data_IF_809534684117
#
_entry.id   IF_809534684117
#
_cell.length_a   1.000
_cell.length_b   1.000
_cell.length_c   1.000
_cell.angle_alpha   90.00
_cell.angle_beta   90.00
_cell.angle_gamma   90.00
#
_symmetry.space_group_name_H-M   'P 1'
#
loop_
_entity.id
_entity.type
_entity.pdbx_description
1 polymer ?
#
# COMPACT_ATOMS: atom_id res chain seq x y z
N UNK A 1 29.36 70.55 61.43
CA UNK A 1 29.37 70.50 59.97
C UNK A 1 29.21 69.29 59.03
N UNK A 2 30.26 68.40 59.97
CA UNK A 2 29.90 67.04 59.25
C UNK A 2 28.54 66.02 58.96
N UNK A 3 27.74 66.44 59.46
CA UNK A 3 25.97 65.92 60.00
C UNK A 3 24.91 66.74 58.70
N UNK A 4 25.55 67.78 58.60
CA UNK A 4 24.48 68.72 57.29
C UNK A 4 24.79 67.85 56.06
N UNK A 5 26.04 67.50 55.98
CA UNK A 5 26.56 67.50 54.62
C UNK A 5 26.18 65.77 54.38
N UNK A 6 26.34 64.90 55.42
CA UNK A 6 25.78 63.41 55.37
C UNK A 6 24.16 63.17 54.94
N UNK A 7 23.67 64.34 55.58
CA UNK A 7 21.92 64.29 55.52
C UNK A 7 21.48 65.00 54.02
N UNK A 8 22.21 65.95 53.52
CA UNK A 8 22.30 66.51 52.27
C UNK A 8 22.87 65.19 51.17
N UNK A 9 23.37 64.54 51.15
CA UNK A 9 23.70 63.48 50.49
C UNK A 9 22.86 62.56 50.33
N UNK A 10 22.00 62.28 51.40
CA UNK A 10 21.26 61.36 51.87
C UNK A 10 19.59 61.65 50.70
N UNK A 11 19.49 62.50 50.73
CA UNK A 11 18.47 63.01 50.27
C UNK A 11 18.40 63.39 48.67
N UNK A 12 19.81 63.74 48.59
CA UNK A 12 20.03 63.65 46.62
C UNK A 12 19.89 62.51 46.49
N UNK A 13 20.74 61.48 46.58
CA UNK A 13 20.70 59.60 46.72
C UNK A 13 18.94 59.57 46.63
N UNK A 14 18.13 59.67 47.71
CA UNK A 14 16.74 59.35 47.62
C UNK A 14 16.13 60.15 46.17
N UNK A 15 16.38 60.97 45.97
CA UNK A 15 15.76 62.06 45.04
C UNK A 15 15.97 61.19 43.70
N UNK A 16 17.46 60.93 43.59
CA UNK A 16 17.84 60.12 42.17
C UNK A 16 17.27 58.81 41.93
N UNK A 17 16.82 57.89 43.57
CA UNK A 17 16.36 56.61 43.41
C UNK A 17 14.91 56.91 42.73
N UNK A 18 14.34 57.84 43.49
CA UNK A 18 12.58 58.53 43.06
C UNK A 18 12.88 58.89 41.67
N UNK A 19 13.65 59.60 41.33
CA UNK A 19 13.79 59.67 39.64
C UNK A 19 13.70 58.79 38.69
N UNK A 20 14.82 58.20 38.86
CA UNK A 20 15.02 56.52 38.24
C UNK A 20 13.74 55.61 38.66
N UNK A 21 13.44 55.25 39.30
CA UNK A 21 11.96 54.49 39.56
C UNK A 21 10.48 55.46 38.90
N UNK A 22 11.15 56.63 38.78
CA UNK A 22 9.50 57.06 38.20
C UNK A 22 9.65 57.54 36.60
N UNK A 23 11.07 56.86 36.19
CA UNK A 23 11.54 56.94 34.63
C UNK A 23 11.46 55.52 34.24
N UNK A 24 11.05 54.39 35.24
CA UNK A 24 10.73 52.73 34.82
C UNK A 24 8.86 53.04 34.48
N UNK A 25 8.57 53.56 35.94
CA UNK A 25 7.23 53.71 35.28
C UNK A 25 6.95 54.59 34.03
N UNK A 26 7.45 55.49 33.82
CA UNK A 26 7.07 56.29 32.64
C UNK A 26 7.05 56.07 31.68
N UNK A 27 8.24 54.70 31.46
CA UNK A 27 8.37 53.99 30.15
C UNK A 27 7.58 52.56 30.60
N UNK A 28 7.72 51.93 31.30
CA UNK A 28 6.26 51.38 31.23
C UNK A 28 5.08 52.08 30.93
N UNK A 29 4.65 53.59 31.49
CA UNK A 29 3.16 53.49 30.84
C UNK A 29 3.20 54.47 29.34
N UNK A 30 4.65 54.66 28.84
CA UNK A 30 4.25 55.37 27.88
C UNK A 30 4.00 54.47 26.26
N UNK A 31 3.56 53.21 26.95
CA UNK A 31 2.78 52.85 25.76
C UNK A 31 1.87 52.84 25.27
N UNK A 32 1.09 52.96 26.97
CA UNK A 32 -0.80 52.65 27.08
C UNK A 32 -0.96 53.56 26.66
N UNK A 33 -0.41 54.90 26.70
CA UNK A 33 -0.95 56.41 26.71
C UNK A 33 -1.03 57.10 24.75
N UNK A 34 -0.25 55.56 23.74
CA UNK A 34 -0.33 56.03 22.67
C UNK A 34 -0.98 55.64 21.59
N UNK A 35 -1.87 56.14 20.93
CA UNK A 35 -3.37 55.56 20.37
C UNK A 35 -2.72 54.64 19.58
N UNK A 36 -1.62 54.66 18.71
CA UNK A 36 -0.82 53.68 17.79
C UNK A 36 -0.87 52.59 18.20
N UNK A 37 -0.36 52.10 19.87
CA UNK A 37 -0.16 50.87 20.12
C UNK A 37 -1.50 50.45 20.32
N UNK A 38 -2.80 51.12 20.89
CA UNK A 38 -4.54 50.10 20.77
C UNK A 38 -4.89 50.30 19.47
N UNK A 39 -4.43 50.94 18.29
CA UNK A 39 -4.85 50.86 16.99
C UNK A 39 -4.25 49.13 16.86
N UNK A 40 -3.00 49.24 17.15
CA UNK A 40 -2.36 47.86 16.96
C UNK A 40 -2.93 46.63 17.35
N UNK A 41 -3.10 46.29 18.80
CA UNK A 41 -3.78 45.88 19.59
C UNK A 41 -5.14 45.83 19.19
N UNK A 42 -5.59 46.32 18.49
CA UNK A 42 -7.11 46.42 17.96
C UNK A 42 -6.88 45.86 16.45
N UNK A 43 -6.52 45.95 15.61
CA UNK A 43 -5.77 45.66 14.52
C UNK A 43 -5.83 43.94 15.15
N UNK A 44 -4.74 43.77 15.67
CA UNK A 44 -4.24 41.94 16.46
C UNK A 44 -5.56 41.17 16.52
N UNK A 45 -6.59 41.49 17.52
CA UNK A 45 -8.11 41.41 17.67
C UNK A 45 -8.62 41.15 17.16
N UNK A 46 -9.08 41.81 16.07
CA UNK A 46 -10.08 41.97 14.35
C UNK A 46 -9.01 40.73 14.00
N UNK A 47 -7.81 40.50 13.43
CA UNK A 47 -7.24 39.61 13.14
C UNK A 47 -7.53 38.04 13.74
N UNK A 48 -7.37 38.28 15.11
CA UNK A 48 -7.15 36.66 15.66
C UNK A 48 -9.05 36.26 15.79
N UNK A 49 -9.82 37.56 15.38
CA UNK A 49 -11.19 36.66 15.56
C UNK A 49 -11.71 36.36 13.94
N UNK A 50 -11.06 36.93 13.02
CA UNK A 50 -11.03 36.19 11.54
C UNK A 50 -10.30 34.85 11.57
N UNK A 51 -9.02 34.47 12.29
CA UNK A 51 -8.93 33.28 12.07
C UNK A 51 -9.32 32.30 12.75
N UNK A 52 -10.00 32.80 14.27
CA UNK A 52 -11.44 32.00 14.71
C UNK A 52 -12.28 31.62 13.79
N UNK A 53 -13.24 32.52 13.62
CA UNK A 53 -13.87 32.58 12.44
C UNK A 53 -13.90 31.40 11.24
N UNK A 54 -12.27 31.53 10.69
CA UNK A 54 -12.00 30.58 9.53
C UNK A 54 -12.11 29.27 9.90
N UNK A 55 -11.23 29.41 11.06
CA UNK A 55 -10.93 27.89 11.96
C UNK A 55 -12.22 27.04 11.98
N UNK A 56 -12.91 27.77 12.29
CA UNK A 56 -14.20 27.20 12.92
C UNK A 56 -15.25 26.47 11.43
N UNK A 57 -15.27 27.69 10.52
CA UNK A 57 -15.71 27.34 8.94
C UNK A 57 -15.00 26.18 8.52
N UNK A 58 -13.77 26.03 8.85
CA UNK A 58 -12.71 24.58 8.12
C UNK A 58 -13.46 23.69 8.99
N UNK A 59 -13.26 23.67 10.28
CA UNK A 59 -13.55 22.54 11.22
C UNK A 59 -15.29 21.73 10.63
N UNK A 60 -16.49 22.70 10.08
CA UNK A 60 -17.54 22.60 10.22
C UNK A 60 -17.41 21.88 8.61
N UNK A 61 -17.10 22.23 7.86
CA UNK A 61 -16.43 22.01 6.55
C UNK A 61 -16.10 20.43 6.66
N UNK A 62 -14.95 20.15 7.04
CA UNK A 62 -14.46 19.29 7.40
C UNK A 62 -15.04 17.82 7.80
N UNK A 63 -15.86 18.53 8.64
CA UNK A 63 -16.88 17.20 9.52
C UNK A 63 -18.10 17.28 8.62
N UNK A 64 -18.52 18.18 7.87
CA UNK A 64 -19.75 17.60 6.78
C UNK A 64 -19.07 16.93 5.74
N UNK A 65 -17.78 16.92 5.20
CA UNK A 65 -17.12 15.90 4.15
C UNK A 65 -16.95 14.51 4.97
N UNK A 66 -16.15 14.82 6.16
CA UNK A 66 -16.41 13.18 6.82
C UNK A 66 -17.71 12.41 6.80
N UNK A 67 -18.62 13.61 7.35
CA UNK A 67 -19.68 12.88 7.68
C UNK A 67 -20.11 11.90 5.96
N UNK A 68 -20.34 13.02 5.07
CA UNK A 68 -21.01 12.45 3.68
C UNK A 68 -19.92 11.16 2.93
N UNK A 69 -18.61 11.45 3.23
CA UNK A 69 -18.23 10.26 3.19
C UNK A 69 -18.22 8.60 3.30
N UNK A 70 -18.47 8.33 4.74
CA UNK A 70 -18.90 7.77 5.60
C UNK A 70 -20.46 7.25 5.53
N UNK A 71 -21.47 8.44 4.86
CA UNK A 71 -23.02 7.97 5.50
C UNK A 71 -23.00 7.47 3.68
N UNK A 72 -22.57 8.02 2.40
CA UNK A 72 -22.97 7.30 1.15
C UNK A 72 -23.04 5.64 1.12
N UNK A 73 -22.17 5.35 1.72
CA UNK A 73 -22.16 3.24 1.70
C UNK A 73 -23.28 2.63 2.39
N UNK A 74 -23.63 3.72 3.63
CA UNK A 74 -24.65 3.03 4.85
C UNK A 74 -26.14 2.53 4.43
N UNK A 75 -26.79 2.42 3.32
CA UNK A 75 -28.07 2.27 3.18
C UNK A 75 -28.28 0.47 3.61
N UNK A 76 -27.38 -0.85 3.96
CA UNK A 76 -27.69 -1.74 3.61
C UNK A 76 -26.66 -2.41 4.60
N UNK A 77 -25.81 -1.35 5.28
CA UNK A 77 -24.88 -2.23 6.37
C UNK A 77 -25.09 -2.90 7.54
N UNK A 78 -25.02 -3.96 7.96
CA UNK A 78 -24.91 -4.98 9.51
C UNK A 78 -24.43 -4.17 10.35
N UNK A 79 -25.17 -4.16 11.63
CA UNK A 79 -25.01 -3.38 12.90
C UNK A 79 -23.24 -2.91 12.95
N UNK A 80 -22.41 -4.28 13.10
CA UNK A 80 -21.00 -4.09 13.64
C UNK A 80 -20.49 -3.30 12.71
N UNK A 81 -20.51 -3.18 11.17
CA UNK A 81 -19.76 -2.20 10.22
C UNK A 81 -20.29 -1.15 10.66
N UNK A 82 -21.80 -0.15 11.28
CA UNK A 82 -21.84 0.52 11.11
C UNK A 82 -20.86 1.31 12.83
N UNK A 83 -21.18 0.19 13.71
CA UNK A 83 -20.41 0.81 14.97
C UNK A 83 -18.72 1.22 14.68
N UNK A 84 -18.42 0.11 13.71
CA UNK A 84 -16.88 0.80 13.20
C UNK A 84 -16.75 1.95 12.17
N UNK A 85 -17.88 2.65 11.59
CA UNK A 85 -17.82 3.53 11.03
C UNK A 85 -17.95 4.53 11.65
N UNK A 86 -18.83 4.79 12.56
CA UNK A 86 -18.91 5.63 13.76
C UNK A 86 -17.41 6.06 14.69
N UNK A 87 -17.00 5.05 15.00
CA UNK A 87 -15.61 5.40 15.92
C UNK A 87 -14.78 5.59 14.48
N UNK A 88 -14.52 5.17 13.82
CA UNK A 88 -13.56 5.78 12.60
C UNK A 88 -13.67 7.63 12.13
N UNK A 89 -15.03 8.22 12.26
CA UNK A 89 -15.74 9.38 11.86
C UNK A 89 -15.22 10.15 12.80
N UNK A 90 -15.55 9.44 14.14
CA UNK A 90 -15.34 10.56 15.71
C UNK A 90 -13.59 10.94 15.53
N UNK A 91 -12.75 9.77 15.74
CA UNK A 91 -11.29 9.66 15.13
C UNK A 91 -10.92 10.22 14.55
N UNK A 92 -11.56 10.51 12.73
CA UNK A 92 -11.04 11.74 11.98
C UNK A 92 -11.59 12.79 12.47
N UNK A 93 -12.43 13.13 12.60
CA UNK A 93 -13.45 14.54 13.73
C UNK A 93 -12.87 15.33 14.80
N UNK A 94 -12.01 14.39 15.28
CA UNK A 94 -11.12 14.90 16.32
C UNK A 94 -9.70 15.05 16.18
N UNK A 95 -9.14 14.67 15.52
CA UNK A 95 -7.89 14.31 14.87
C UNK A 95 -8.15 16.05 13.69
N UNK A 96 -9.14 16.21 13.02
CA UNK A 96 -9.06 17.05 12.16
C UNK A 96 -9.30 18.25 13.52
N UNK A 97 -10.05 18.57 14.23
CA UNK A 97 -10.14 19.42 15.05
C UNK A 97 -9.23 19.97 15.55
N UNK A 98 -8.18 19.05 15.95
CA UNK A 98 -6.56 19.13 17.20
C UNK A 98 -5.87 20.16 15.82
N UNK A 99 -5.92 19.48 14.81
CA UNK A 99 -5.29 19.78 13.66
C UNK A 99 -4.97 21.13 13.31
N UNK A 100 -6.59 21.15 13.30
CA UNK A 100 -6.95 23.23 12.89
C UNK A 100 -6.83 24.17 13.64
N UNK A 101 -7.07 23.38 15.41
CA UNK A 101 -6.89 24.75 16.34
C UNK A 101 -5.35 24.38 17.00
N UNK A 102 -4.96 23.51 16.44
CA UNK A 102 -3.29 23.86 16.49
C UNK A 102 -2.81 24.74 15.44
N UNK A 103 -2.66 24.93 14.23
CA UNK A 103 -2.47 25.96 12.73
C UNK A 103 -3.12 27.54 13.52
N UNK A 104 -3.95 27.71 14.24
CA UNK A 104 -5.06 28.31 14.25
C UNK A 104 -4.61 29.41 15.63
N UNK A 105 -4.27 28.64 16.80
CA UNK A 105 -3.65 29.05 17.64
C UNK A 105 -2.14 29.51 17.70
N UNK A 106 -1.25 28.53 16.60
CA UNK A 106 0.20 29.32 16.17
C UNK A 106 -0.10 30.30 15.79
N UNK A 107 -1.08 30.73 14.45
CA UNK A 107 -1.02 31.90 13.99
C UNK A 107 -1.42 33.26 15.17
N UNK A 108 -2.03 32.79 15.35
CA UNK A 108 -2.53 34.41 16.47
C UNK A 108 -1.27 34.05 17.69
N UNK A 109 -0.51 33.46 17.88
CA UNK A 109 0.21 33.73 18.63
C UNK A 109 1.30 34.31 17.87
N UNK A 110 1.49 34.34 16.60
CA UNK A 110 2.67 35.27 15.94
C UNK A 110 1.93 35.69 15.33
N UNK A 111 0.97 36.39 15.27
CA UNK A 111 0.10 37.69 15.61
C UNK A 111 0.62 39.01 16.49
N UNK A 112 0.64 38.17 18.00
CA UNK A 112 1.13 39.12 18.83
C UNK A 112 2.46 38.88 19.23
N UNK A 113 3.29 38.48 18.10
CA UNK A 113 4.79 38.48 18.65
C UNK A 113 5.60 37.34 19.46
N UNK A 114 4.40 36.43 19.43
CA UNK A 114 5.35 35.45 20.40
C UNK A 114 6.23 34.33 19.65
N UNK A 115 7.80 34.17 19.51
CA UNK A 115 7.92 33.59 19.35
C UNK A 115 7.60 32.07 19.08
N UNK A 116 7.15 31.48 17.97
CA UNK A 116 6.42 30.14 17.52
C UNK A 116 7.47 29.38 17.02
N UNK A 117 8.83 29.53 16.78
CA UNK A 117 9.85 29.11 16.20
C UNK A 117 10.00 27.54 16.98
N UNK A 118 10.18 27.31 18.23
CA UNK A 118 9.90 26.23 18.95
C UNK A 118 9.65 25.34 18.71
N UNK A 119 7.74 26.03 18.86
CA UNK A 119 6.36 25.17 18.61
C UNK A 119 6.98 24.43 17.20
N UNK A 120 6.91 25.33 16.37
CA UNK A 120 7.07 24.89 14.86
C UNK A 120 7.97 23.67 14.39
N UNK A 121 9.15 24.07 15.23
CA UNK A 121 10.36 22.64 14.97
C UNK A 121 9.81 21.34 15.52
N UNK A 122 8.92 21.61 17.47
CA UNK A 122 8.39 20.47 17.96
C UNK A 122 7.64 19.66 16.88
N UNK A 123 6.44 20.53 16.31
CA UNK A 123 5.49 20.06 15.57
C UNK A 123 6.04 19.19 14.09
N UNK A 124 7.13 20.09 13.25
CA UNK A 124 7.73 19.28 12.81
C UNK A 124 8.64 17.56 12.99
N UNK A 125 9.27 18.09 14.27
CA UNK A 125 9.52 16.32 14.65
C UNK A 125 8.75 15.49 14.94
N UNK A 126 7.26 15.91 15.30
CA UNK A 126 5.77 15.00 15.54
C UNK A 126 5.71 14.30 14.21
N UNK A 127 5.46 15.63 13.57
CA UNK A 127 5.05 15.07 12.07
C UNK A 127 6.07 13.91 11.02
N UNK A 128 7.30 14.05 11.21
CA UNK A 128 7.97 13.21 10.36
C UNK A 128 7.93 11.94 11.06
N UNK A 129 7.79 11.80 12.81
CA UNK A 129 7.84 10.67 13.07
C UNK A 129 6.49 9.84 12.60
N UNK A 130 4.97 10.52 12.65
CA UNK A 130 3.97 10.31 12.31
C UNK A 130 4.30 9.67 10.99
N UNK A 131 4.41 10.35 9.62
CA UNK A 131 4.97 10.76 8.28
C UNK A 131 5.57 8.89 7.98
N UNK A 132 6.63 9.01 9.08
CA UNK A 132 7.61 7.12 8.94
C UNK A 132 6.69 6.23 9.55
N UNK A 133 5.68 6.15 10.78
CA UNK A 133 4.61 5.79 10.91
C UNK A 133 3.64 5.50 10.19
N UNK A 134 3.13 6.21 9.04
CA UNK A 134 2.40 6.48 8.01
C UNK A 134 2.78 5.97 6.69
N UNK A 135 3.99 5.33 6.63
CA UNK A 135 4.72 5.04 5.16
C UNK A 135 4.26 4.34 4.50
N UNK A 136 3.87 3.31 5.55
CA UNK A 136 3.60 1.68 4.81
C UNK A 136 2.17 2.17 4.14
N UNK A 137 1.47 2.62 4.92
CA UNK A 137 -0.15 2.96 4.62
C UNK A 137 -0.18 4.12 3.10
N UNK A 138 0.86 4.63 2.81
CA UNK A 138 0.84 5.75 1.78
C UNK A 138 1.55 5.21 0.26
N UNK A 139 2.20 3.84 0.67
CA UNK A 139 2.81 3.12 -0.31
C UNK A 139 2.19 1.82 -0.72
N UNK A 140 0.77 1.48 0.11
CA UNK A 140 -0.21 0.42 -0.12
C UNK A 140 -0.81 1.12 -0.90
N UNK A 141 -1.89 2.71 -0.43
CA UNK A 141 -2.93 3.48 -1.82
C UNK A 141 -1.78 3.71 -2.89
N UNK A 142 -0.52 4.44 -3.09
CA UNK A 142 0.21 4.52 -4.06
C UNK A 142 0.23 3.21 -5.41
N UNK A 143 0.76 2.87 -4.54
CA UNK A 143 0.91 0.88 -5.40
C UNK A 143 -0.60 0.40 -6.04
N UNK A 144 -1.52 0.78 -4.94
CA UNK A 144 -2.79 0.29 -5.27
C UNK A 144 -3.16 1.04 -6.14
N UNK A 145 -3.41 2.74 -6.51
CA UNK A 145 -3.33 3.62 -7.77
C UNK A 145 -3.07 2.69 -8.93
N UNK A 146 -2.03 2.56 -9.07
CA UNK A 146 -1.30 2.39 -10.60
C UNK A 146 -1.42 1.07 -10.90
N UNK A 147 -1.50 -0.31 -9.35
CA UNK A 147 -2.33 -1.19 -9.99
C UNK A 147 -3.43 -1.03 -11.01
N UNK A 148 -4.32 -0.44 -10.26
CA UNK A 148 -5.54 -0.07 -10.83
C UNK A 148 -5.51 0.78 -12.07
N UNK A 149 -4.96 1.80 -12.38
CA UNK A 149 -4.56 2.87 -13.54
C UNK A 149 -3.82 1.86 -14.65
N UNK A 150 -3.11 1.23 -14.38
CA UNK A 150 -1.80 0.63 -15.50
C UNK A 150 -3.33 -0.95 -15.90
N UNK A 151 -3.90 -1.25 -15.28
CA UNK A 151 -4.55 -2.44 -15.20
C UNK A 151 -3.87 -3.86 -15.50
N UNK A 152 -2.63 -4.00 -13.97
CA UNK A 152 -2.18 -4.72 -14.31
C UNK A 152 -2.47 -6.34 -13.81
N UNK A 153 -3.22 -6.07 -13.57
CA UNK A 153 -4.36 -6.80 -13.04
C UNK A 153 -6.01 -6.29 -12.44
N UNK A 154 -7.01 -7.46 -12.84
CA UNK A 154 -8.28 -7.14 -13.03
C UNK A 154 -9.27 -8.23 -11.71
N UNK A 155 -10.17 -8.15 -11.13
CA UNK A 155 -10.73 -9.01 -10.37
C UNK A 155 -11.06 -10.15 -11.33
N UNK A 156 -10.83 -11.52 -11.65
CA UNK A 156 -11.22 -12.68 -11.76
C UNK A 156 -10.01 -13.26 -12.49
N UNK A 157 -9.37 -12.48 -12.25
CA UNK A 157 -8.05 -12.55 -13.23
C UNK A 157 -7.28 -13.83 -11.84
N UNK A 158 -6.21 -14.65 -12.69
CA UNK A 158 -5.34 -16.01 -12.37
C UNK A 158 -3.95 -15.06 -11.75
N UNK A 159 -3.23 -14.62 -10.90
CA UNK A 159 -1.89 -14.39 -10.73
C UNK A 159 -1.53 -14.81 -9.63
N UNK A 160 0.37 -15.08 -10.18
CA UNK A 160 1.23 -14.84 -9.17
C UNK A 160 1.62 -13.90 -8.73
N UNK A 161 2.24 -13.79 -7.41
CA UNK A 161 2.23 -12.68 -6.55
C UNK A 161 3.76 -12.72 -5.33
N UNK A 162 4.76 -12.14 -6.37
CA UNK A 162 5.90 -11.96 -5.19
C UNK A 162 6.49 -11.33 -4.54
N UNK A 163 6.78 -10.84 -3.54
CA UNK A 163 7.91 -9.97 -2.92
C UNK A 163 9.07 -10.41 -2.35
N UNK A 164 10.18 -9.68 -2.95
CA UNK A 164 11.56 -9.76 -2.80
C UNK A 164 11.77 -11.08 -3.27
N UNK A 165 11.60 -11.58 -4.34
CA UNK A 165 11.61 -13.00 -5.34
C UNK A 165 10.94 -14.29 -4.14
N UNK A 166 10.48 -13.90 -3.88
CA UNK A 166 9.15 -14.94 -2.34
C UNK A 166 8.18 -15.12 -3.12
N UNK A 167 6.89 -16.05 -3.51
CA UNK A 167 5.80 -16.26 -3.24
C UNK A 167 5.23 -15.70 -2.32
N UNK A 168 4.00 -14.93 -2.34
CA UNK A 168 3.40 -14.38 -1.48
C UNK A 168 1.93 -14.92 -1.64
N UNK A 169 1.31 -14.97 -2.69
CA UNK A 169 -0.19 -15.52 -2.85
C UNK A 169 0.15 -15.69 -4.20
N UNK A 170 -0.80 -16.98 -4.61
CA UNK A 170 -1.18 -17.31 -5.89
C UNK A 170 -2.73 -17.95 -6.02
N UNK A 171 -3.16 -17.41 -7.16
CA UNK A 171 -4.77 -17.54 -7.10
C UNK A 171 -5.23 -16.77 -7.88
N UNK A 172 -6.90 -16.41 -7.91
CA UNK A 172 -8.13 -15.57 -8.53
C UNK A 172 -7.74 -14.30 -7.10
N UNK A 173 -8.08 -13.31 -8.14
CA UNK A 173 -8.08 -12.03 -7.33
C UNK A 173 -9.65 -12.06 -6.91
N UNK A 174 -9.97 -12.17 -5.85
CA UNK A 174 -11.21 -11.94 -5.52
C UNK A 174 -11.90 -10.07 -5.28
N UNK A 175 -11.24 -9.53 -4.77
CA UNK A 175 -11.26 -8.06 -4.46
C UNK A 175 -10.12 -7.02 -4.60
N UNK A 176 -9.93 -5.77 -5.84
CA UNK A 176 -9.06 -4.91 -5.33
C UNK A 176 -9.49 -3.75 -4.94
N UNK A 177 -8.18 -3.29 -3.80
CA UNK A 177 -9.05 -2.36 -3.49
C UNK A 177 -7.29 -1.47 -3.13
N UNK A 178 -7.47 -0.10 -2.79
CA UNK A 178 -6.47 1.01 -2.97
C UNK A 178 -5.38 0.64 -1.67
N UNK A 179 -6.39 0.09 -0.57
CA UNK A 179 -4.64 -0.31 0.32
C UNK A 179 -4.66 -1.61 0.43
N UNK A 180 -5.46 -2.79 -0.52
CA UNK A 180 -5.48 -4.00 0.10
C UNK A 180 -6.03 -4.59 -1.09
N UNK A 181 -5.11 -6.03 -1.77
CA UNK A 181 -5.57 -7.01 -2.82
C UNK A 181 -6.26 -7.92 -1.99
N UNK A 182 -7.40 -9.16 -2.73
CA UNK A 182 -7.22 -10.48 -2.09
C UNK A 182 -7.28 -11.16 -2.51
N UNK A 183 -6.35 -12.55 -2.34
CA UNK A 183 -6.48 -13.39 -3.22
C UNK A 183 -6.72 -14.62 -3.10
N UNK A 184 -8.15 -15.49 -4.03
CA UNK A 184 -8.16 -16.88 -3.27
C UNK A 184 -7.22 -17.97 -4.00
N UNK A 185 -6.79 -18.25 -3.41
CA UNK A 185 -6.00 -19.89 -3.69
C UNK A 185 -6.68 -20.57 -4.43
N UNK A 186 -6.30 -21.79 -5.14
CA UNK A 186 -7.05 -23.01 -5.36
C UNK A 186 -7.52 -23.65 -4.27
N UNK A 187 -6.96 -24.06 -3.13
CA UNK A 187 -7.03 -24.79 -2.23
C UNK A 187 -8.22 -23.83 -1.39
N UNK A 188 -8.93 -22.67 -1.80
CA UNK A 188 -10.22 -21.78 -1.00
C UNK A 188 -9.49 -20.78 -0.15
N UNK A 189 -8.13 -21.00 0.26
CA UNK A 189 -7.46 -20.15 1.27
C UNK A 189 -8.08 -18.68 0.76
N UNK A 190 -8.23 -17.65 1.46
CA UNK A 190 -8.12 -16.32 0.91
C UNK A 190 -7.29 -15.41 1.68
N UNK A 191 -6.15 -15.04 0.68
CA UNK A 191 -4.59 -14.18 1.36
C UNK A 191 -5.12 -12.90 0.91
N UNK A 192 -5.05 -11.92 2.19
CA UNK A 192 -5.35 -10.36 2.22
C UNK A 192 -4.12 -9.56 2.05
N UNK A 193 -3.26 -9.37 0.84
CA UNK A 193 -2.03 -8.20 0.89
C UNK A 193 -2.32 -6.99 1.08
N UNK A 194 -1.40 -6.15 1.86
CA UNK A 194 -1.32 -4.76 1.45
C UNK A 194 -0.71 -4.96 0.18
N UNK A 195 -0.92 -3.64 -0.51
CA UNK A 195 -1.01 -3.25 -2.17
C UNK A 195 0.90 -3.04 -2.22
N UNK A 196 1.57 -2.26 -0.94
CA UNK A 196 3.03 -1.89 -1.11
C UNK A 196 3.55 -3.08 -0.97
N UNK A 197 3.03 -4.50 -0.58
CA UNK A 197 4.21 -5.42 -0.46
C UNK A 197 4.08 -6.39 -1.90
N UNK A 198 3.37 -5.80 -2.67
CA UNK A 198 3.23 -6.38 -3.89
C UNK A 198 4.51 -6.01 -4.94
N UNK A 199 5.20 -6.72 -5.33
CA UNK A 199 6.23 -5.98 -5.93
C UNK A 199 6.96 -6.72 -7.30
N UNK A 200 5.93 -7.90 -7.80
CA UNK A 200 6.08 -8.62 -8.94
C UNK A 200 5.09 -9.21 -9.16
N UNK A 201 4.11 -9.16 -10.27
CA UNK A 201 2.94 -10.15 -10.65
C UNK A 201 3.57 -10.44 -11.85
N UNK A 202 3.20 -12.01 -11.95
CA UNK A 202 2.69 -12.52 -12.84
C UNK A 202 1.31 -12.89 -13.70
N UNK A 203 0.46 -12.70 -14.58
CA UNK A 203 -0.93 -12.79 -14.70
C UNK A 203 -0.83 -13.58 -15.87
N UNK A 204 -1.86 -14.77 -15.84
CA UNK A 204 -1.93 -15.67 -16.34
C UNK A 204 -3.55 -15.44 -17.25
N UNK A 205 -3.85 -14.46 -17.11
CA UNK A 205 -5.33 -14.16 -17.16
C UNK A 205 -5.24 -13.07 -18.30
N UNK A 206 -4.16 -12.76 -18.71
CA UNK A 206 -4.04 -11.18 -19.55
C UNK A 206 -3.73 -11.81 -21.13
N UNK A 207 -3.08 -13.09 -21.61
CA UNK A 207 -3.04 -13.82 -23.07
C UNK A 207 -3.11 -15.21 -22.94
N UNK A 208 -3.11 -15.43 -24.27
CA UNK A 208 -2.72 -16.83 -24.00
C UNK A 208 -1.56 -17.38 -23.38
N UNK A 209 -1.72 -18.32 -22.79
CA UNK A 209 -0.41 -19.01 -22.38
C UNK A 209 0.01 -19.95 -22.75
N UNK A 210 1.41 -20.47 -22.77
CA UNK A 210 2.41 -21.66 -23.15
C UNK A 210 2.28 -22.87 -22.08
N UNK A 211 1.36 -23.83 -22.03
CA UNK A 211 1.42 -25.32 -21.16
C UNK A 211 2.69 -25.71 -21.49
N UNK A 212 3.73 -26.00 -20.21
CA UNK A 212 4.88 -27.34 -20.48
C UNK A 212 4.47 -28.46 -19.90
N UNK A 213 4.98 -29.71 -21.18
CA UNK A 213 4.69 -31.02 -20.45
C UNK A 213 5.69 -31.83 -20.61
N UNK A 214 6.10 -32.49 -19.48
CA UNK A 214 7.58 -33.18 -20.01
C UNK A 214 6.83 -35.11 -19.89
N UNK A 215 6.99 -35.41 -20.87
CA UNK A 215 6.66 -37.11 -21.15
C UNK A 215 7.78 -38.15 -21.19
N UNK A 216 7.47 -38.38 -19.97
CA UNK A 216 9.09 -39.62 -19.50
C UNK A 216 8.40 -40.92 -20.77
N UNK A 217 9.25 -41.72 -21.54
CA UNK A 217 9.48 -42.36 -22.45
C UNK A 217 10.96 -42.87 -22.04
N UNK A 218 10.88 -44.53 -22.02
CA UNK A 218 11.88 -45.29 -21.83
C UNK A 218 12.95 -45.39 -22.76
N UNK A 219 14.24 -45.57 -22.09
CA UNK A 219 15.17 -45.06 -23.39
C UNK A 219 15.72 -46.54 -24.01
N UNK A 220 15.12 -47.72 -23.64
CA UNK A 220 15.30 -48.65 -24.72
C UNK A 220 14.22 -48.68 -25.90
N UNK A 221 13.25 -47.59 -25.69
CA UNK A 221 12.49 -47.37 -27.18
C UNK A 221 13.04 -47.28 -28.00
N UNK A 222 12.43 -46.53 -29.21
CA UNK A 222 13.07 -45.74 -30.19
C UNK A 222 12.31 -44.35 -30.01
N UNK A 223 13.35 -43.26 -29.99
CA UNK A 223 12.70 -41.81 -28.98
C UNK A 223 12.00 -41.56 -30.47
N UNK A 224 12.49 -41.45 -31.39
CA UNK A 224 12.14 -40.71 -32.49
C UNK A 224 11.10 -41.52 -33.12
N UNK A 225 10.38 -42.87 -32.91
CA UNK A 225 9.23 -43.66 -33.14
C UNK A 225 8.49 -42.93 -32.34
N UNK A 226 8.82 -42.89 -30.99
CA UNK A 226 8.12 -42.47 -29.70
C UNK A 226 7.37 -40.97 -30.47
N UNK A 227 8.55 -40.03 -30.54
CA UNK A 227 8.05 -38.32 -31.55
C UNK A 227 6.49 -38.25 -32.05
N UNK A 228 7.47 -39.35 -33.14
CA UNK A 228 6.21 -39.29 -34.30
C UNK A 228 5.13 -39.32 -34.22
N UNK A 229 4.69 -41.62 -33.04
CA UNK A 229 3.85 -41.18 -32.62
C UNK A 229 2.89 -40.74 -31.69
N UNK A 230 3.55 -39.48 -30.99
CA UNK A 230 2.83 -38.39 -30.19
C UNK A 230 2.75 -37.25 -31.01
N UNK A 231 3.21 -36.77 -32.10
CA UNK A 231 2.79 -35.99 -33.37
C UNK A 231 1.16 -36.43 -33.95
N UNK A 232 1.31 -37.76 -34.45
CA UNK A 232 -0.12 -37.84 -34.69
C UNK A 232 -1.44 -37.61 -33.22
N UNK A 233 -1.09 -38.19 -31.85
CA UNK A 233 -1.86 -37.61 -31.12
C UNK A 233 -2.00 -36.38 -31.18
N UNK A 234 -0.79 -35.55 -30.95
CA UNK A 234 -1.26 -33.96 -30.64
C UNK A 234 -1.82 -33.26 -31.73
N UNK A 235 -2.05 -33.67 -33.42
CA UNK A 235 -2.52 -33.31 -34.40
C UNK A 235 -4.70 -33.28 -33.85
N UNK A 236 -4.57 -34.31 -33.21
CA UNK A 236 -6.20 -34.42 -33.06
C UNK A 236 -6.45 -33.51 -31.77
N UNK A 237 -5.71 -33.68 -30.99
CA UNK A 237 -6.10 -33.08 -29.68
C UNK A 237 -7.17 -32.04 -29.23
N UNK A 238 -6.15 -30.36 -30.39
CA UNK A 238 -7.62 -29.70 -30.68
C UNK A 238 -8.93 -29.56 -30.58
N UNK A 239 -9.15 -31.15 -31.58
CA UNK A 239 -10.84 -31.51 -31.63
C UNK A 239 -11.36 -31.71 -30.26
N UNK A 240 -10.61 -32.64 -29.37
CA UNK A 240 -10.87 -32.78 -27.87
C UNK A 240 -10.91 -31.90 -27.21
N UNK A 241 -10.11 -30.81 -26.88
CA UNK A 241 -9.49 -29.68 -26.45
C UNK A 241 -9.67 -28.54 -26.63
N UNK A 242 -11.32 -27.61 -26.75
CA UNK A 242 -11.47 -26.60 -26.99
C UNK A 242 -10.42 -25.46 -26.71
N UNK A 243 -9.46 -25.83 -25.40
CA UNK A 243 -8.62 -24.55 -24.91
C UNK A 243 -7.45 -24.47 -25.39
N UNK A 244 -7.33 -25.46 -26.22
CA UNK A 244 -5.95 -25.34 -26.98
C UNK A 244 -6.28 -24.48 -28.12
N UNK A 245 -5.19 -23.84 -28.37
CA UNK A 245 -5.69 -22.60 -29.27
C UNK A 245 -4.79 -23.18 -31.06
N UNK A 246 -3.37 -24.16 -30.52
CA UNK A 246 -3.22 -25.22 -31.40
C UNK A 246 -2.85 -26.31 -31.17
N UNK A 247 -2.64 -27.14 -31.97
CA UNK A 247 -1.93 -28.87 -31.60
C UNK A 247 -0.44 -28.36 -30.90
N UNK A 248 -0.23 -29.14 -29.78
CA UNK A 248 1.12 -29.61 -28.91
C UNK A 248 2.25 -29.35 -29.97
N UNK A 249 3.41 -29.05 -29.59
CA UNK A 249 4.51 -28.99 -30.13
C UNK A 249 5.24 -29.59 -29.43
N UNK A 250 6.22 -30.61 -30.40
CA UNK A 250 7.45 -31.38 -29.80
C UNK A 250 8.58 -31.06 -29.69
N UNK A 251 9.05 -30.23 -28.52
CA UNK A 251 10.11 -29.37 -29.00
C UNK A 251 12.15 -30.31 -29.03
N UNK A 252 11.85 -31.75 -28.60
CA UNK A 252 12.86 -32.78 -28.36
C UNK A 252 12.57 -33.23 -27.05
N UNK A 253 13.95 -34.29 -27.29
CA UNK A 253 14.12 -34.95 -25.78
C UNK A 253 15.11 -33.35 -24.84
N UNK A 254 14.48 -33.31 -23.62
CA UNK A 254 14.78 -32.61 -22.59
C UNK A 254 16.07 -33.39 -21.90
N UNK A 255 15.96 -34.16 -21.08
CA UNK A 255 16.88 -34.71 -20.81
C UNK A 255 16.82 -36.68 -20.44
N UNK A 256 18.12 -37.37 -20.33
CA UNK A 256 18.04 -38.73 -20.60
C UNK A 256 18.76 -38.85 -19.33
N UNK A 257 17.91 -39.78 -18.08
CA UNK A 257 18.21 -40.10 -17.16
C UNK A 257 18.22 -41.46 -16.42
N UNK A 258 18.86 -42.59 -16.45
CA UNK A 258 18.52 -43.62 -15.56
C UNK A 258 17.36 -44.23 -15.98
N UNK A 259 17.75 -44.49 -17.56
CA UNK A 259 16.87 -45.22 -18.23
C UNK A 259 15.27 -44.73 -18.92
N UNK A 260 15.12 -43.33 -18.33
CA UNK A 260 13.63 -42.36 -18.88
C UNK A 260 14.73 -41.26 -19.65
N UNK A 261 13.96 -41.28 -20.79
CA UNK A 261 13.79 -40.19 -21.88
C UNK A 261 12.46 -39.42 -21.67
N UNK A 262 12.97 -38.02 -21.11
CA UNK A 262 11.78 -37.12 -21.31
C UNK A 262 11.92 -36.20 -22.57
N UNK A 263 10.46 -36.21 -22.80
CA UNK A 263 10.22 -35.44 -24.15
C UNK A 263 9.60 -34.35 -24.03
N UNK A 264 10.17 -32.60 -24.12
CA UNK A 264 9.35 -32.07 -23.78
C UNK A 264 8.74 -31.25 -25.15
N UNK A 265 7.40 -30.88 -24.72
CA UNK A 265 6.10 -30.52 -25.27
C UNK A 265 5.61 -29.60 -24.86
N UNK A 266 5.27 -28.21 -25.64
CA UNK A 266 4.53 -27.05 -25.41
C UNK A 266 3.17 -27.40 -26.20
N UNK A 267 2.10 -26.42 -25.42
CA UNK A 267 0.99 -26.12 -26.44
C UNK A 267 0.73 -24.75 -26.08
N UNK A 268 0.44 -24.33 -26.69
CA UNK A 268 -0.33 -22.68 -26.73
C UNK A 268 -2.06 -22.71 -26.58
N UNK A 269 -2.45 -21.90 -25.45
CA UNK A 269 -3.68 -22.69 -24.41
C UNK A 269 -4.50 -21.37 -24.05
N UNK A 270 -5.79 -21.26 -23.94
CA UNK A 270 -6.42 -20.32 -23.47
C UNK A 270 -5.94 -19.60 -22.19
N UNK A 271 -6.17 -17.88 -21.65
CA UNK A 271 -5.61 -17.93 -20.62
C UNK A 271 -5.93 -18.74 -19.19
N UNK A 272 -5.57 -18.62 -18.03
CA UNK A 272 -5.81 -19.76 -17.41
C UNK A 272 -6.03 -21.19 -17.48
N UNK A 273 -5.97 -21.93 -18.23
CA UNK A 273 -6.10 -23.11 -18.75
C UNK A 273 -4.44 -24.10 -19.13
N UNK A 274 -3.69 -23.69 -18.90
CA UNK A 274 -2.23 -24.29 -19.07
C UNK A 274 -2.15 -25.40 -17.93
N UNK A 275 -2.68 -25.32 -16.30
CA UNK A 275 -2.69 -26.44 -15.62
C UNK A 275 -3.45 -27.53 -16.30
N UNK A 276 -4.57 -27.35 -16.83
CA UNK A 276 -5.68 -28.21 -17.39
C UNK A 276 -4.92 -29.02 -18.55
N UNK A 277 -4.21 -28.14 -19.48
CA UNK A 277 -4.30 -28.94 -20.38
C UNK A 277 -2.66 -29.57 -20.39
N UNK A 278 -1.57 -29.13 -19.62
CA UNK A 278 -0.90 -29.80 -19.17
C UNK A 278 -1.10 -31.56 -18.58
N UNK A 279 -1.93 -31.26 -17.55
CA UNK A 279 -2.12 -32.97 -17.55
C UNK A 279 -3.03 -33.47 -18.15
N UNK A 280 -3.72 -32.97 -19.27
CA UNK A 280 -4.30 -33.91 -20.46
C UNK A 280 -3.33 -33.88 -21.62
N UNK A 281 -2.53 -33.59 -21.81
CA UNK A 281 -1.31 -33.76 -22.18
C UNK A 281 -1.05 -35.24 -22.12
N UNK A 282 -0.27 -34.75 -20.37
CA UNK A 282 0.52 -36.32 -20.04
C UNK A 282 -0.52 -37.32 -19.60
N UNK A 283 -1.40 -37.52 -19.26
CA UNK A 283 -2.61 -38.18 -19.29
C UNK A 283 -2.71 -38.87 -20.57
N UNK A 284 -2.78 -38.52 -21.74
CA UNK A 284 -3.72 -38.92 -23.15
C UNK A 284 -2.03 -39.14 -23.60
N UNK A 285 -0.69 -38.66 -23.34
CA UNK A 285 0.38 -39.53 -24.61
C UNK A 285 0.80 -40.60 -23.45
N UNK A 286 0.94 -40.27 -22.77
CA UNK A 286 0.73 -41.70 -21.52
C UNK A 286 0.16 -42.85 -22.10
N UNK A 287 -1.34 -42.81 -22.08
CA UNK A 287 -2.17 -43.93 -22.50
C UNK A 287 -2.01 -44.12 -24.27
N UNK A 288 -1.70 -43.34 -25.13
CA UNK A 288 -1.46 -43.20 -26.38
C UNK A 288 -0.55 -44.23 -26.74
N UNK A 289 1.08 -43.98 -25.83
CA UNK A 289 2.20 -44.51 -25.74
C UNK A 289 1.95 -46.18 -25.56
N UNK A 290 1.63 -46.84 -24.29
CA UNK A 290 0.91 -47.82 -23.45
C UNK A 290 0.28 -48.59 -24.96
N UNK A 291 -0.64 -47.87 -25.77
CA UNK A 291 -1.85 -48.43 -26.67
C UNK A 291 -0.98 -49.11 -27.95
N UNK A 292 0.48 -48.27 -28.06
CA UNK A 292 1.55 -48.81 -29.39
C UNK A 292 2.54 -49.47 -29.24
N UNK A 293 2.78 -49.45 -27.80
CA UNK A 293 3.05 -50.75 -27.32
C UNK A 293 4.65 -50.37 -27.23
N UNK A 294 4.48 -49.10 -26.63
CA UNK A 294 6.30 -48.15 -25.90
C UNK A 294 6.38 -48.87 -24.55
N UNK A 295 7.21 -49.51 -24.27
CA UNK A 295 7.15 -49.66 -22.42
C UNK A 295 7.05 -48.82 -21.72
N UNK A 296 6.98 -48.93 -20.37
CA UNK A 296 6.65 -47.90 -19.32
C UNK A 296 8.17 -47.47 -18.76
N UNK A 297 8.23 -46.43 -18.35
CA UNK A 297 9.55 -46.08 -18.01
C UNK A 297 9.51 -46.54 -16.36
N UNK A 298 10.84 -47.35 -16.42
CA UNK A 298 10.60 -48.09 -15.14
C UNK A 298 11.49 -46.91 -14.11
N UNK A 299 10.55 -47.76 -12.67
CA UNK A 299 10.68 -46.65 -11.31
C UNK A 299 12.32 -46.31 -10.86
N UNK A 300 12.96 -45.45 -11.06
CA UNK A 300 14.03 -45.84 -10.33
C UNK A 300 14.55 -46.48 -9.23
N UNK A 301 14.82 -47.40 -9.11
CA UNK A 301 14.92 -47.91 -7.77
C UNK A 301 16.26 -47.81 -6.80
N UNK A 302 16.60 -46.59 -5.91
CA UNK A 302 17.64 -46.74 -5.32
C UNK A 302 18.26 -48.05 -4.44
N UNK A 303 18.55 -48.89 -5.16
CA UNK A 303 18.85 -50.05 -4.33
C UNK A 303 20.37 -49.27 -3.62
N UNK A 304 20.34 -49.15 -2.45
CA UNK A 304 21.63 -48.90 -1.85
C UNK A 304 22.82 -50.18 -1.89
N UNK A 305 23.39 -49.99 -2.99
CA UNK A 305 24.34 -50.93 -2.95
C UNK A 305 25.34 -50.26 -1.59
N UNK A 306 25.38 -51.21 -0.61
CA UNK A 306 26.34 -51.55 0.51
C UNK A 306 27.78 -51.74 0.11
#
# INVERSE_FOLDING_TARGET
MYTILTANEAVENTKDEVKESLSILQRLTAPFKDSEFWVGVFMNVVWSLMIIIAALIIIKILQTMIKKVFNIGNKNKNLSAKKRDETLVELLRNISIYAVWFIAITAIFDIFGVPIRGLLAGAGIIGLAVGFGAQSLVKDVITGFFILFENQFSVGDYVKINSSGTLIAEGTILSLGLRSTRVKSITGEITILPNGSIMEVVNYSMSNIIAVSEIPVNTDDDIDEAMKSLEELFAEMPNHYHELVAPPEILGVDDISYGVSTIKVIAECLPNQHYGIERAIRKDAKKHLEENGFKKPLPVSYTHLR
#
